data_IF_073864350072
#
_entry.id   IF_073864350072
#
_cell.length_a   1.000
_cell.length_b   1.000
_cell.length_c   1.000
_cell.angle_alpha   90.00
_cell.angle_beta   90.00
_cell.angle_gamma   90.00
#
_symmetry.space_group_name_H-M   'P 1'
#
loop_
_entity.id
_entity.type
_entity.pdbx_description
1 polymer ?
#
# COMPACT_ATOMS: atom_id res chain seq x y z
N UNK A 1 -5.83 -15.80 66.77
CA UNK A 1 -5.00 -14.60 66.35
C UNK A 1 -4.00 -15.15 65.66
N UNK A 2 -3.81 -14.25 64.22
CA UNK A 2 -2.53 -14.27 63.15
C UNK A 2 -1.59 -15.81 62.94
N UNK A 3 -2.34 -16.38 61.44
CA UNK A 3 -1.91 -15.69 60.82
C UNK A 3 -0.23 -16.18 59.93
N UNK A 4 -0.07 -16.58 58.90
CA UNK A 4 1.09 -17.01 58.31
C UNK A 4 0.73 -17.48 57.13
N UNK A 5 1.64 -16.57 55.95
CA UNK A 5 0.85 -16.73 54.55
C UNK A 5 1.94 -16.86 53.77
N UNK A 6 1.70 -17.80 52.63
CA UNK A 6 2.41 -18.19 51.15
C UNK A 6 4.32 -18.37 51.45
N UNK A 7 4.70 -19.90 50.95
CA UNK A 7 5.61 -19.69 49.45
C UNK A 7 4.61 -20.74 48.53
N UNK A 8 4.76 -20.85 47.49
CA UNK A 8 4.57 -19.84 46.11
C UNK A 8 4.81 -20.69 45.14
N UNK A 9 3.68 -21.07 44.13
CA UNK A 9 3.00 -21.28 43.21
C UNK A 9 2.50 -20.31 42.77
N UNK A 10 3.74 -19.47 41.81
CA UNK A 10 3.14 -18.65 40.43
C UNK A 10 4.62 -19.34 39.21
N UNK A 11 4.35 -19.66 38.29
CA UNK A 11 4.47 -20.07 36.90
C UNK A 11 4.28 -19.01 36.59
N UNK A 12 4.64 -17.64 36.40
CA UNK A 12 4.07 -16.51 35.65
C UNK A 12 4.40 -16.83 34.11
N UNK A 13 3.95 -17.82 33.18
CA UNK A 13 4.31 -18.18 31.96
C UNK A 13 3.89 -16.84 31.16
N UNK A 14 4.74 -15.55 31.04
CA UNK A 14 4.58 -14.74 30.45
C UNK A 14 4.63 -15.26 28.88
N UNK A 15 3.80 -15.24 28.37
CA UNK A 15 3.97 -16.14 26.68
C UNK A 15 3.21 -14.47 26.17
N UNK A 16 4.99 -14.16 26.10
CA UNK A 16 5.03 -13.56 24.72
C UNK A 16 4.84 -13.89 23.70
N UNK A 17 3.07 -13.92 23.06
CA UNK A 17 3.22 -13.98 22.04
C UNK A 17 3.85 -12.76 21.24
N UNK A 18 4.87 -13.58 20.22
CA UNK A 18 5.13 -12.36 19.51
C UNK A 18 4.56 -12.78 18.31
N UNK A 19 3.61 -12.23 18.11
CA UNK A 19 2.89 -11.98 16.59
C UNK A 19 3.98 -11.91 15.68
N UNK A 20 4.52 -12.88 15.14
CA UNK A 20 5.28 -12.47 14.06
C UNK A 20 4.47 -12.04 12.74
N UNK A 21 5.05 -10.89 12.80
CA UNK A 21 3.76 -9.68 12.20
C UNK A 21 4.43 -10.05 10.61
N UNK A 22 3.79 -11.02 10.13
CA UNK A 22 4.81 -11.35 8.57
C UNK A 22 4.64 -10.47 8.02
N UNK A 23 5.46 -9.89 7.76
CA UNK A 23 5.85 -8.62 6.24
C UNK A 23 5.39 -8.60 4.97
N UNK A 24 4.36 -8.36 4.64
CA UNK A 24 3.56 -8.67 3.40
C UNK A 24 2.66 -7.70 2.88
N UNK A 25 2.21 -7.23 1.92
CA UNK A 25 1.41 -6.32 0.52
C UNK A 25 1.53 -6.52 -0.60
N UNK A 26 0.90 -6.34 -1.02
CA UNK A 26 0.65 -6.74 -2.81
C UNK A 26 -0.96 -5.84 -2.81
N UNK A 27 -0.87 -5.26 -4.73
CA UNK A 27 -2.10 -4.73 -5.09
C UNK A 27 -3.31 -5.53 -5.29
N UNK A 28 -4.41 -4.97 -4.05
CA UNK A 28 -5.63 -5.89 -4.17
C UNK A 28 -6.54 -5.26 -5.30
N UNK A 29 -6.27 -4.12 -5.79
CA UNK A 29 -7.44 -3.79 -6.59
C UNK A 29 -6.76 -2.37 -7.37
N UNK A 30 -7.16 -2.29 -8.49
CA UNK A 30 -6.99 -1.71 -9.71
C UNK A 30 -7.86 -0.68 -10.02
N UNK A 31 -7.90 0.39 -10.34
CA UNK A 31 -9.07 1.50 -10.81
C UNK A 31 -8.43 2.60 -11.65
N UNK A 32 -9.79 3.19 -12.85
CA UNK A 32 -9.12 4.18 -13.38
C UNK A 32 -9.51 5.44 -12.62
N UNK A 33 -9.05 6.40 -12.82
CA UNK A 33 -8.83 7.57 -12.11
C UNK A 33 -9.89 8.56 -12.99
N UNK A 34 -11.00 9.27 -13.34
CA UNK A 34 -10.82 10.73 -14.27
C UNK A 34 -10.42 12.12 -14.52
N UNK A 35 -11.16 12.55 -14.76
CA UNK A 35 -10.14 14.06 -15.18
C UNK A 35 -10.32 15.18 -14.06
N UNK A 36 -11.21 14.42 -13.09
CA UNK A 36 -11.35 15.37 -11.97
C UNK A 36 -10.52 14.84 -10.75
N UNK A 37 -9.97 13.30 -10.87
CA UNK A 37 -9.47 13.25 -9.16
C UNK A 37 -10.22 11.50 -8.84
N UNK A 38 -11.76 11.56 -9.61
CA UNK A 38 -12.40 10.39 -9.01
C UNK A 38 -12.11 9.04 -9.54
N UNK A 39 -12.30 8.08 -9.01
CA UNK A 39 -12.30 6.66 -9.73
C UNK A 39 -13.58 6.27 -9.87
N UNK A 40 -13.34 5.80 -11.55
CA UNK A 40 -14.73 5.42 -11.89
C UNK A 40 -14.53 4.12 -13.07
N UNK A 41 -15.36 3.95 -13.44
CA UNK A 41 -15.48 2.40 -14.13
C UNK A 41 -15.53 0.96 -13.12
N UNK A 42 -15.51 -0.10 -13.66
CA UNK A 42 -15.33 -1.43 -12.62
C UNK A 42 -13.75 -1.62 -12.80
N UNK A 43 -13.66 -1.97 -11.05
CA UNK A 43 -12.06 -2.71 -10.55
C UNK A 43 -11.81 -3.47 -11.46
N UNK A 44 -10.43 -3.83 -11.81
CA UNK A 44 -9.69 -4.67 -11.92
C UNK A 44 -8.82 -5.49 -10.90
N UNK A 45 -8.24 -6.35 -10.80
CA UNK A 45 -8.00 -7.45 -10.50
C UNK A 45 -6.37 -7.98 -10.52
N UNK A 46 -5.56 -8.23 -9.60
CA UNK A 46 -3.93 -9.12 -10.52
C UNK A 46 -4.43 -10.17 -10.64
N UNK A 47 -3.53 -11.23 -11.41
CA UNK A 47 -3.81 -12.47 -11.76
C UNK A 47 -3.57 -13.08 -10.05
N UNK A 48 -4.61 -14.29 -10.38
CA UNK A 48 -4.65 -15.68 -9.23
C UNK A 48 -5.43 -14.80 -7.98
N UNK A 49 -5.81 -13.57 -8.03
CA UNK A 49 -6.48 -12.51 -7.43
C UNK A 49 -7.48 -13.46 -5.72
N UNK A 50 -7.18 -13.84 -4.98
CA UNK A 50 -7.91 -14.34 -4.08
C UNK A 50 -8.88 -12.92 -3.12
N UNK A 51 -10.16 -12.54 -3.66
CA UNK A 51 -11.09 -11.66 -3.27
C UNK A 51 -11.05 -11.90 -1.31
N UNK A 52 -11.20 -10.98 -0.66
CA UNK A 52 -11.11 -10.75 0.87
C UNK A 52 -12.85 -11.11 1.09
N UNK A 53 -13.75 -10.86 0.16
CA UNK A 53 -14.90 -11.17 0.54
C UNK A 53 -15.24 -12.94 0.72
N UNK A 54 -14.67 -13.38 -0.21
CA UNK A 54 -14.18 -15.10 -0.07
C UNK A 54 -13.98 -15.87 1.29
N UNK A 55 -14.65 -16.81 1.21
CA UNK A 55 -14.92 -17.90 2.63
C UNK A 55 -13.00 -18.71 2.85
N UNK A 56 -12.43 -18.70 1.49
CA UNK A 56 -11.53 -19.52 1.26
C UNK A 56 -10.29 -18.31 1.47
N UNK A 57 -10.43 -17.21 1.88
CA UNK A 57 -9.36 -15.80 1.63
C UNK A 57 -8.43 -16.47 3.09
N UNK A 58 -7.58 -16.00 2.48
CA UNK A 58 -6.26 -16.21 3.66
C UNK A 58 -4.86 -14.56 2.68
N UNK A 59 -4.87 -14.10 3.71
CA UNK A 59 -3.18 -13.20 2.96
C UNK A 59 -2.31 -14.00 2.14
N UNK A 60 -1.66 -15.27 2.63
CA UNK A 60 -1.01 -16.05 2.32
C UNK A 60 -1.34 -16.63 1.01
N UNK A 61 -2.32 -16.33 0.23
CA UNK A 61 -3.05 -16.88 -1.09
C UNK A 61 -2.38 -15.46 -2.04
N UNK A 62 -2.04 -14.39 -1.61
CA UNK A 62 -2.09 -13.19 -2.79
C UNK A 62 -0.09 -12.54 -2.18
N UNK A 63 0.47 -13.08 -1.23
CA UNK A 63 1.78 -12.69 -0.29
C UNK A 63 2.92 -13.64 -1.20
N UNK A 64 3.51 -12.71 -2.01
CA UNK A 64 5.09 -13.31 -2.36
C UNK A 64 6.02 -12.69 -1.93
N UNK A 65 7.28 -12.58 -1.34
CA UNK A 65 8.51 -12.36 -1.04
C UNK A 65 9.74 -12.91 -2.27
N UNK A 66 9.75 -12.31 -3.40
CA UNK A 66 10.55 -12.80 -4.88
C UNK A 66 11.83 -12.60 -3.94
N UNK A 67 12.21 -13.97 -4.51
CA UNK A 67 13.45 -14.10 -4.75
C UNK A 67 14.67 -14.13 -5.15
N UNK A 68 13.81 -14.84 -6.69
CA UNK A 68 14.13 -14.99 -8.15
C UNK A 68 13.10 -14.55 -9.53
N UNK A 69 12.16 -15.67 -9.25
CA UNK A 69 11.25 -15.08 -9.81
C UNK A 69 10.33 -13.58 -9.67
N UNK A 70 10.02 -13.28 -10.67
CA UNK A 70 9.55 -11.96 -10.48
C UNK A 70 7.99 -12.03 -9.96
N UNK A 71 7.22 -12.76 -10.64
CA UNK A 71 6.19 -13.29 -10.49
C UNK A 71 5.70 -14.34 -9.33
N UNK A 72 4.77 -14.29 -8.47
CA UNK A 72 4.14 -15.28 -7.80
C UNK A 72 3.80 -16.61 -9.02
N UNK A 73 4.02 -18.16 -8.04
CA UNK A 73 3.55 -18.66 -9.12
C UNK A 73 2.29 -19.14 -9.77
N UNK A 74 1.25 -18.20 -9.11
CA UNK A 74 -0.19 -18.44 -9.47
C UNK A 74 -0.56 -16.83 -10.20
N UNK A 75 0.39 -16.54 -10.97
CA UNK A 75 0.69 -15.47 -11.19
C UNK A 75 1.39 -15.02 -12.22
N UNK A 76 2.46 -15.78 -12.85
CA UNK A 76 2.93 -16.28 -13.87
C UNK A 76 2.42 -15.77 -15.30
N UNK A 77 1.43 -16.46 -15.51
CA UNK A 77 0.58 -16.45 -16.71
C UNK A 77 -0.57 -15.19 -16.76
N UNK A 78 -0.99 -14.86 -17.37
CA UNK A 78 -1.79 -13.40 -18.00
C UNK A 78 -3.38 -14.29 -17.94
N UNK A 79 -3.25 -15.25 -16.46
CA UNK A 79 -4.74 -15.60 -16.02
C UNK A 79 -5.22 -15.27 -15.04
N UNK A 80 -7.01 -14.78 -15.05
CA UNK A 80 -7.64 -14.14 -13.64
C UNK A 80 -8.68 -14.99 -13.22
N UNK A 81 -8.39 -15.20 -11.93
CA UNK A 81 -9.56 -15.67 -11.28
C UNK A 81 -10.80 -15.18 -11.86
N UNK A 82 -11.38 -16.55 -11.80
CA UNK A 82 -13.15 -16.18 -12.03
C UNK A 82 -13.99 -14.72 -10.76
N UNK A 83 -14.42 -14.41 -11.43
CA UNK A 83 -15.27 -12.65 -10.46
C UNK A 83 -14.13 -11.78 -10.59
N UNK A 84 -13.03 -11.44 -10.60
CA UNK A 84 -11.61 -10.82 -10.71
C UNK A 84 -11.16 -10.41 -11.99
N UNK A 85 -11.95 -10.14 -12.59
CA UNK A 85 -11.85 -9.30 -14.08
C UNK A 85 -10.33 -8.21 -14.24
N UNK A 86 -9.72 -7.95 -15.18
CA UNK A 86 -8.68 -7.23 -15.35
C UNK A 86 -9.38 -5.89 -15.44
N UNK A 87 -8.48 -5.13 -15.34
CA UNK A 87 -9.22 -3.76 -15.11
C UNK A 87 -9.29 -2.88 -16.91
N UNK A 88 -10.14 -2.75 -17.52
CA UNK A 88 -10.38 -2.01 -18.76
C UNK A 88 -10.03 -0.42 -18.99
N UNK A 89 -9.16 -0.26 -19.21
CA UNK A 89 -8.42 1.39 -19.33
C UNK A 89 -8.15 2.27 -20.80
N UNK A 90 -8.27 2.98 -20.89
CA UNK A 90 -7.81 3.92 -22.31
C UNK A 90 -6.05 3.90 -22.75
N UNK A 91 -5.71 3.96 -23.60
CA UNK A 91 -4.15 4.19 -23.55
C UNK A 91 -4.18 5.52 -22.74
N UNK A 92 -2.80 5.97 -22.29
CA UNK A 92 -2.66 7.46 -21.34
C UNK A 92 -3.78 7.34 -20.24
N UNK A 93 -4.81 6.24 -19.73
CA UNK A 93 -5.35 6.68 -18.36
C UNK A 93 -4.68 6.49 -17.58
N UNK A 94 -4.64 7.46 -16.46
CA UNK A 94 -4.40 7.79 -14.80
C UNK A 94 -5.48 6.29 -14.25
N UNK A 95 -4.34 5.55 -13.47
CA UNK A 95 -5.03 4.18 -12.67
C UNK A 95 -4.42 4.38 -11.33
N UNK A 96 -5.12 3.63 -10.43
CA UNK A 96 -5.17 4.10 -8.77
C UNK A 96 -4.67 2.35 -8.76
N UNK A 97 -2.89 1.90 -8.13
CA UNK A 97 -3.04 0.74 -7.47
C UNK A 97 -2.95 0.40 -5.92
N UNK A 98 -4.01 -0.04 -5.62
CA UNK A 98 -4.39 -0.07 -4.08
C UNK A 98 -4.00 -1.48 -3.16
N UNK A 99 -3.26 -1.31 -1.95
CA UNK A 99 -3.02 -1.87 -1.29
C UNK A 99 -3.28 -1.84 -0.09
N UNK A 100 -3.24 -2.95 0.75
CA UNK A 100 -3.32 -2.80 2.63
C UNK A 100 -1.63 -2.45 2.90
N UNK A 101 -1.47 -1.41 3.78
CA UNK A 101 -0.47 -1.28 4.51
C UNK A 101 0.33 -1.70 5.43
N UNK A 102 -1.01 -3.12 5.92
CA UNK A 102 -0.78 -3.86 7.14
C UNK A 102 0.30 -4.25 8.07
N UNK A 103 0.40 -2.63 8.82
CA UNK A 103 1.49 -2.03 9.99
C UNK A 103 2.98 -1.24 9.42
N UNK A 104 3.12 -1.73 7.86
CA UNK A 104 4.57 -1.01 7.50
C UNK A 104 4.18 0.30 7.37
N UNK A 105 2.61 1.21 7.60
CA UNK A 105 3.16 2.63 7.19
C UNK A 105 2.69 3.16 8.89
N UNK A 106 1.63 2.03 9.62
CA UNK A 106 1.17 3.32 11.22
C UNK A 106 1.81 2.56 12.13
N UNK A 107 2.61 1.62 12.24
CA UNK A 107 3.34 1.02 13.13
C UNK A 107 4.92 0.78 12.85
N UNK A 108 5.95 1.43 11.67
CA UNK A 108 6.76 1.30 11.13
C UNK A 108 8.17 0.90 12.25
N UNK A 109 7.80 1.22 13.20
CA UNK A 109 8.72 0.90 14.70
C UNK A 109 8.77 -0.65 14.83
N UNK A 110 8.07 -1.34 14.41
CA UNK A 110 7.89 -2.71 14.75
C UNK A 110 8.59 -3.79 14.16
N UNK A 111 9.42 -3.44 13.11
CA UNK A 111 11.30 -4.01 12.88
C UNK A 111 11.65 -2.91 12.46
N UNK A 112 12.85 -3.61 13.26
CA UNK A 112 14.21 -2.53 13.30
C UNK A 112 15.02 -2.64 11.82
N UNK A 113 15.43 -1.28 11.85
CA UNK A 113 16.30 -0.98 10.49
C UNK A 113 15.51 -1.05 9.25
N UNK A 114 14.18 -1.09 8.75
CA UNK A 114 13.44 -0.40 7.91
C UNK A 114 13.36 1.23 7.35
N UNK A 115 13.21 1.28 6.02
CA UNK A 115 13.40 2.41 5.52
C UNK A 115 12.39 3.62 6.09
N UNK A 116 12.90 5.27 6.15
CA UNK A 116 11.85 5.77 6.58
C UNK A 116 10.89 6.09 5.93
N UNK A 117 10.88 5.77 4.42
CA UNK A 117 9.86 6.34 3.79
C UNK A 117 8.28 4.88 3.26
N UNK A 118 9.41 3.94 4.58
CA UNK A 118 8.44 2.52 4.05
C UNK A 118 8.87 1.87 3.22
N UNK A 119 9.53 1.93 2.47
CA UNK A 119 9.74 1.26 1.03
C UNK A 119 9.99 2.11 -0.30
N UNK A 120 10.37 1.50 -1.26
CA UNK A 120 10.11 2.09 -2.15
C UNK A 120 9.64 1.37 -3.68
N UNK A 121 8.04 1.42 -4.15
CA UNK A 121 7.73 0.82 -5.03
C UNK A 121 7.79 1.31 -6.47
N UNK A 122 8.13 0.71 -7.24
CA UNK A 122 8.70 0.39 -8.51
C UNK A 122 7.51 -0.29 -9.46
N UNK A 123 6.55 0.77 -10.41
CA UNK A 123 6.29 -0.15 -11.53
C UNK A 123 6.10 -0.25 -12.59
N UNK A 124 6.68 -1.31 -13.26
CA UNK A 124 7.05 -1.48 -14.89
C UNK A 124 6.08 -1.97 -15.72
N UNK A 125 6.01 -1.35 -16.79
CA UNK A 125 5.06 -2.31 -17.97
C UNK A 125 5.34 -2.82 -18.98
N UNK A 126 4.90 -3.60 -19.51
CA UNK A 126 5.22 -4.22 -21.08
C UNK A 126 4.22 -4.97 -21.52
N UNK A 127 3.94 -4.92 -23.06
CA UNK A 127 2.91 -6.15 -23.58
C UNK A 127 3.32 -7.21 -24.30
N UNK A 128 5.07 -7.73 -23.74
CA UNK A 128 5.40 -9.08 -23.98
C UNK A 128 5.97 -9.56 -22.77
N UNK A 129 4.96 -9.95 -21.95
CA UNK A 129 5.18 -10.88 -20.21
C UNK A 129 6.08 -12.03 -20.76
N UNK A 130 7.02 -12.45 -20.02
CA UNK A 130 7.64 -13.95 -19.93
C UNK A 130 7.03 -14.56 -19.00
N UNK A 131 6.48 -16.02 -19.18
CA UNK A 131 6.42 -17.32 -18.17
C UNK A 131 7.53 -17.00 -17.19
N UNK A 132 7.70 -16.97 -15.90
CA UNK A 132 8.84 -17.45 -14.83
C UNK A 132 9.74 -16.10 -15.05
N UNK A 133 9.46 -14.88 -15.63
CA UNK A 133 10.44 -13.82 -15.92
C UNK A 133 10.83 -13.36 -14.42
N UNK A 134 12.18 -13.35 -14.65
CA UNK A 134 13.06 -13.12 -13.22
C UNK A 134 13.03 -11.66 -13.11
N UNK A 135 13.47 -11.46 -11.53
CA UNK A 135 13.09 -10.18 -10.50
C UNK A 135 14.56 -9.26 -10.75
N UNK A 136 15.58 -10.05 -11.40
CA UNK A 136 17.26 -9.70 -11.69
C UNK A 136 17.14 -9.14 -13.22
N UNK A 137 16.12 -9.44 -14.25
CA UNK A 137 15.90 -9.40 -15.16
C UNK A 137 15.39 -7.53 -15.63
N UNK A 138 14.20 -7.72 -14.59
CA UNK A 138 13.20 -6.27 -14.95
C UNK A 138 13.99 -5.48 -13.51
N UNK A 139 13.68 -5.63 -12.35
CA UNK A 139 13.66 -5.02 -11.16
C UNK A 139 15.57 -3.93 -11.34
N UNK A 140 15.26 -2.46 -11.58
CA UNK A 140 15.88 -1.87 -11.89
C UNK A 140 16.96 -2.10 -12.57
N UNK A 141 16.22 -2.94 -14.10
CA UNK A 141 16.87 -3.11 -15.05
C UNK A 141 16.25 -2.08 -16.34
N UNK A 142 15.08 -2.64 -16.24
CA UNK A 142 13.94 -1.73 -16.76
C UNK A 142 14.31 -0.20 -16.28
N UNK A 143 14.01 0.69 -17.31
CA UNK A 143 14.32 1.73 -17.03
C UNK A 143 13.20 2.77 -17.93
N UNK A 144 12.98 4.00 -17.56
CA UNK A 144 11.69 4.74 -18.46
C UNK A 144 12.13 4.76 -19.88
N UNK A 145 13.46 4.81 -20.54
CA UNK A 145 13.70 5.17 -21.44
C UNK A 145 13.39 4.19 -22.54
N UNK A 146 13.02 2.82 -21.74
CA UNK A 146 12.71 1.13 -22.28
C UNK A 146 14.26 0.57 -22.89
N UNK A 147 15.24 1.60 -22.54
CA UNK A 147 16.71 0.42 -22.98
C UNK A 147 17.30 -0.13 -22.52
N UNK A 148 16.76 0.04 -20.89
CA UNK A 148 17.47 -1.46 -20.38
C UNK A 148 16.91 -2.44 -20.09
N UNK A 149 17.64 -3.43 -19.88
CA UNK A 149 17.56 -5.00 -20.30
C UNK A 149 17.23 -5.17 -21.27
N UNK A 150 16.77 -6.44 -21.69
CA UNK A 150 15.99 -6.82 -23.08
C UNK A 150 15.15 -6.17 -23.69
N UNK A 151 14.66 -4.45 -23.34
CA UNK A 151 14.07 -3.76 -23.66
C UNK A 151 12.76 -4.00 -24.35
N UNK A 152 11.76 -5.25 -23.61
CA UNK A 152 10.63 -5.47 -23.70
C UNK A 152 9.71 -4.63 -22.46
N UNK A 153 10.07 -3.50 -22.11
CA UNK A 153 9.36 -3.40 -21.08
C UNK A 153 10.00 -2.06 -20.35
N UNK A 154 9.40 -0.74 -19.96
CA UNK A 154 9.25 -0.02 -18.96
C UNK A 154 9.44 0.31 -17.50
N UNK A 155 10.50 0.95 -17.02
CA UNK A 155 9.65 1.61 -15.51
C UNK A 155 8.86 2.69 -15.84
N UNK A 156 7.21 2.61 -15.60
CA UNK A 156 6.41 3.57 -15.52
C UNK A 156 6.54 5.21 -14.40
N UNK A 157 6.61 4.00 -12.75
CA UNK A 157 6.52 5.01 -12.39
C UNK A 157 7.48 4.36 -10.66
N UNK A 158 7.66 5.35 -10.12
CA UNK A 158 8.47 5.39 -8.36
C UNK A 158 8.13 5.90 -7.75
N UNK A 159 7.89 5.60 -6.55
CA UNK A 159 7.03 6.35 -5.36
C UNK A 159 7.22 5.07 -4.13
N UNK A 160 6.97 6.46 -3.05
CA UNK A 160 6.86 5.53 -1.55
C UNK A 160 5.78 4.52 -1.63
N UNK A 161 5.88 3.91 -0.78
CA UNK A 161 4.86 2.70 -0.01
C UNK A 161 3.91 3.33 0.30
N UNK A 162 3.91 4.25 1.32
CA UNK A 162 3.39 5.48 2.02
C UNK A 162 2.98 6.43 1.09
N UNK A 163 1.52 6.38 1.19
CA UNK A 163 1.03 7.67 -0.32
C UNK A 163 0.75 8.93 0.78
N UNK A 164 1.24 8.53 1.87
CA UNK A 164 1.16 10.06 2.67
C UNK A 164 -0.49 10.39 3.10
N UNK A 165 -1.59 9.36 3.47
CA UNK A 165 -2.82 8.94 3.40
C UNK A 165 -3.51 8.01 4.09
N UNK A 166 -3.15 6.79 3.91
CA UNK A 166 -3.23 5.13 4.18
C UNK A 166 -3.10 5.50 5.74
N UNK A 167 -3.72 4.29 6.37
CA UNK A 167 -3.80 3.54 7.44
C UNK A 167 -4.69 2.72 7.80
N UNK A 168 -3.78 1.57 8.60
CA UNK A 168 -4.68 0.08 9.63
C UNK A 168 -4.89 0.82 10.49
N UNK A 169 -5.98 0.78 11.35
CA UNK A 169 -6.67 1.27 12.08
C UNK A 169 -6.06 0.52 13.59
N UNK A 170 -5.55 1.38 14.36
CA UNK A 170 -4.72 0.81 15.48
C UNK A 170 -4.65 1.99 16.58
N UNK A 171 -3.89 1.45 17.57
CA UNK A 171 -3.53 2.53 18.94
C UNK A 171 -2.39 2.99 18.35
N UNK A 172 -1.58 3.32 17.73
CA UNK A 172 -0.26 4.04 16.95
C UNK A 172 -0.71 5.26 16.97
N UNK A 173 0.40 6.46 17.24
CA UNK A 173 0.15 7.72 17.05
C UNK A 173 -0.11 7.87 15.74
N UNK A 174 0.69 7.32 14.63
CA UNK A 174 0.55 7.90 13.16
C UNK A 174 -0.98 7.50 12.56
N UNK A 175 -1.42 5.94 13.05
CA UNK A 175 -2.54 5.66 12.91
C UNK A 175 -3.54 6.89 13.04
N UNK A 176 -3.52 6.65 14.72
CA UNK A 176 -4.90 8.20 14.94
C UNK A 176 -4.29 9.21 14.09
N UNK A 177 -3.49 9.82 14.31
CA UNK A 177 -2.97 10.99 13.65
C UNK A 177 -3.89 10.90 12.22
N UNK A 178 -3.86 10.03 11.23
CA UNK A 178 -4.18 9.67 10.15
C UNK A 178 -5.65 9.58 9.69
N UNK A 179 -6.16 8.92 10.96
CA UNK A 179 -7.70 8.77 11.30
C UNK A 179 -8.26 10.51 11.12
N UNK A 180 -7.76 11.35 12.01
CA UNK A 180 -7.90 12.29 12.86
C UNK A 180 -8.11 13.49 11.02
N UNK A 181 -6.92 13.45 10.33
CA UNK A 181 -6.63 13.99 9.11
C UNK A 181 -7.59 13.61 7.83
N UNK A 182 -7.87 12.36 7.97
CA UNK A 182 -8.40 11.78 6.50
C UNK A 182 -9.38 10.85 6.81
N UNK A 183 -10.35 10.94 7.68
CA UNK A 183 -11.49 10.23 7.95
C UNK A 183 -12.32 9.46 6.59
N UNK A 184 -12.77 8.26 7.08
CA UNK A 184 -13.68 8.00 5.80
C UNK A 184 -14.46 6.83 6.79
N UNK A 185 -15.66 6.73 5.41
CA UNK A 185 -16.82 5.61 5.99
C UNK A 185 -16.08 4.24 5.56
N UNK A 186 -16.05 3.61 6.76
CA UNK A 186 -15.53 1.97 6.44
C UNK A 186 -16.56 1.41 5.30
N UNK A 187 -16.36 0.49 4.56
CA UNK A 187 -17.05 -0.31 3.72
C UNK A 187 -16.61 -1.33 3.28
N UNK A 188 -17.33 -2.51 2.40
CA UNK A 188 -16.99 -4.15 2.32
C UNK A 188 -15.64 -4.14 1.86
N UNK A 189 -14.71 -3.33 1.40
CA UNK A 189 -13.83 -2.97 1.01
C UNK A 189 -12.92 -3.37 1.69
N UNK A 190 -12.37 -2.11 2.28
CA UNK A 190 -11.63 -1.41 2.97
C UNK A 190 -11.30 -1.77 4.74
N UNK A 191 -12.93 -1.95 4.79
CA UNK A 191 -12.99 -2.08 6.59
C UNK A 191 -13.24 -1.01 6.92
N UNK A 192 -12.52 -0.45 8.07
CA UNK A 192 -12.24 0.68 8.86
C UNK A 192 -10.89 1.21 8.75
N UNK A 193 -10.05 0.73 8.03
CA UNK A 193 -8.89 0.98 7.30
C UNK A 193 -8.38 2.18 6.03
N UNK A 194 -7.99 2.25 5.55
CA UNK A 194 -8.05 3.30 4.41
C UNK A 194 -6.19 2.38 3.66
N UNK A 195 -6.91 2.33 2.62
CA UNK A 195 -5.90 1.71 1.32
C UNK A 195 -4.94 2.33 1.00
N UNK A 196 -3.68 1.96 1.32
CA UNK A 196 -2.49 2.90 0.40
C UNK A 196 -2.95 2.93 -0.97
N UNK A 197 -2.19 3.86 -1.73
CA UNK A 197 -2.69 3.62 -3.25
C UNK A 197 -1.12 4.21 -4.14
N UNK A 198 -0.79 3.87 -5.14
CA UNK A 198 0.24 4.11 -6.33
C UNK A 198 -0.73 4.40 -7.35
N UNK A 199 -0.67 5.81 -7.97
CA UNK A 199 -1.33 6.10 -9.11
C UNK A 199 0.32 6.69 -10.13
N UNK A 200 -0.69 6.02 -11.13
CA UNK A 200 0.13 6.10 -12.28
C UNK A 200 -0.52 6.26 -13.46
N UNK A 201 0.06 6.44 -14.68
CA UNK A 201 -0.53 6.83 -16.06
C UNK A 201 0.15 5.45 -16.73
N UNK A 202 -0.97 4.92 -17.61
CA UNK A 202 -0.83 3.86 -18.53
C UNK A 202 0.37 4.83 -19.54
N UNK A 203 1.04 3.75 -20.97
CA UNK A 203 1.23 4.74 -21.75
C UNK A 203 0.46 5.25 -22.61
N UNK A 204 0.58 6.40 -23.26
CA UNK A 204 -0.48 6.77 -24.10
C UNK A 204 -0.51 5.76 -25.80
N UNK A 205 0.85 5.51 -25.79
CA UNK A 205 0.99 4.37 -27.14
C UNK A 205 0.76 2.90 -26.59
N UNK A 206 -0.11 2.42 -25.60
CA UNK A 206 -0.34 1.32 -25.23
C UNK A 206 -1.20 0.70 -26.49
N UNK A 207 -0.61 -0.49 -26.66
CA UNK A 207 -1.83 -1.28 -27.82
C UNK A 207 -3.02 -1.54 -27.52
N UNK A 208 -3.98 -1.43 -28.55
CA UNK A 208 -5.08 -2.31 -28.02
C UNK A 208 -5.29 -3.21 -28.34
N UNK A 209 -6.48 -4.06 -27.79
CA UNK A 209 -6.63 -5.66 -28.54
C UNK A 209 -5.64 -7.15 -27.49
N UNK A 210 -4.70 -6.13 -27.10
CA UNK A 210 -4.24 -7.50 -25.82
C UNK A 210 -3.63 -6.97 -24.56
N UNK A 211 -3.70 -7.31 -23.55
CA UNK A 211 -3.51 -7.04 -22.20
C UNK A 211 -1.68 -6.05 -21.95
N UNK A 212 -2.06 -5.13 -21.41
CA UNK A 212 -0.85 -4.76 -21.01
C UNK A 212 -0.48 -5.17 -19.85
N UNK A 213 0.51 -5.51 -19.85
CA UNK A 213 1.05 -6.49 -18.26
C UNK A 213 1.65 -5.04 -17.37
N UNK A 214 1.75 -5.48 -15.67
CA UNK A 214 1.92 -4.56 -14.72
C UNK A 214 2.58 -5.05 -13.77
N UNK A 215 3.99 -4.94 -13.31
CA UNK A 215 4.82 -5.49 -12.34
C UNK A 215 4.86 -4.52 -11.21
N UNK A 216 4.31 -4.49 -10.13
CA UNK A 216 4.39 -3.69 -8.82
C UNK A 216 5.39 -4.80 -8.11
N UNK A 217 6.65 -4.08 -7.49
CA UNK A 217 7.44 -4.17 -7.31
C UNK A 217 8.13 -3.55 -6.22
N UNK A 218 7.55 -3.83 -4.46
CA UNK A 218 7.93 -3.06 -3.82
C UNK A 218 9.19 -3.58 -2.62
N UNK A 219 10.41 -2.72 -2.41
CA UNK A 219 11.56 -2.99 -2.08
C UNK A 219 11.35 -2.44 -0.66
N UNK A 220 11.46 -3.09 0.38
CA UNK A 220 11.24 -2.93 1.54
C UNK A 220 12.36 -3.92 3.15
N UNK A 221 14.07 -3.38 2.54
CA UNK A 221 15.09 -3.93 3.08
C UNK A 221 15.19 -3.18 4.24
N UNK A 222 16.27 -4.56 5.23
CA UNK A 222 16.30 -3.93 6.61
C UNK A 222 17.95 -3.71 6.40
N UNK A 223 18.14 -2.53 7.04
CA UNK A 223 19.88 -2.01 6.78
C UNK A 223 20.87 -2.65 7.19
N UNK A 224 21.99 -2.94 6.68
CA UNK A 224 23.07 -3.29 7.47
C UNK A 224 23.06 -2.41 8.89
N UNK A 225 23.27 -3.41 10.05
CA UNK A 225 23.91 -3.04 11.60
C UNK A 225 23.06 -2.33 12.26
N UNK A 226 21.42 -2.36 11.59
CA UNK A 226 20.91 -1.46 12.60
C UNK A 226 19.48 -2.58 13.01
N UNK A 227 19.41 -3.81 12.72
CA UNK A 227 18.89 -4.78 13.84
C UNK A 227 20.04 -5.57 14.53
N UNK A 228 20.31 -5.82 15.41
CA UNK A 228 21.18 -6.85 15.83
C UNK A 228 20.79 -8.07 15.56
N UNK A 229 20.07 -8.78 15.37
CA UNK A 229 19.43 -9.86 14.83
C UNK A 229 19.60 -10.16 13.18
N UNK A 230 19.69 -8.97 12.46
CA UNK A 230 20.09 -9.25 10.74
C UNK A 230 21.44 -8.12 10.15
N UNK A 231 22.67 -8.13 11.42
CA UNK A 231 23.76 -7.74 11.80
C UNK A 231 24.24 -6.90 10.12
N UNK A 232 24.25 -8.26 8.73
CA UNK A 232 24.37 -7.59 7.25
C UNK A 232 23.11 -7.35 6.72
N UNK A 233 21.72 -6.89 7.68
CA UNK A 233 20.99 -6.44 7.21
C UNK A 233 19.67 -7.48 6.96
N UNK A 234 18.60 -7.56 5.45
CA UNK A 234 17.89 -8.33 4.68
C UNK A 234 17.67 -7.52 3.61
N UNK A 235 17.28 -8.32 2.32
CA UNK A 235 16.75 -7.66 1.25
C UNK A 235 15.36 -8.27 1.09
N UNK A 236 14.49 -7.65 0.95
CA UNK A 236 13.13 -7.96 1.13
C UNK A 236 12.33 -7.26 0.20
N UNK A 237 11.57 -7.91 -0.71
CA UNK A 237 11.13 -7.46 -1.86
C UNK A 237 10.18 -8.05 -2.45
N UNK A 238 8.43 -7.49 -2.18
CA UNK A 238 7.16 -7.94 -2.63
C UNK A 238 6.49 -7.41 -3.83
N UNK A 239 5.97 -8.24 -4.63
CA UNK A 239 5.65 -8.05 -5.73
C UNK A 239 3.98 -8.35 -6.26
N UNK A 240 3.53 -7.93 -7.03
CA UNK A 240 2.25 -8.63 -7.77
C UNK A 240 2.27 -8.17 -8.98
N UNK A 241 1.75 -9.18 -9.63
CA UNK A 241 1.98 -9.24 -11.45
C UNK A 241 0.03 -9.22 -11.84
N UNK A 242 0.04 -8.13 -12.42
CA UNK A 242 -1.54 -8.00 -12.68
C UNK A 242 -1.46 -7.21 -14.32
N UNK A 243 -2.27 -7.21 -14.67
CA UNK A 243 -2.53 -7.26 -16.52
C UNK A 243 -3.59 -6.24 -16.91
N UNK A 244 -3.78 -5.15 -17.65
CA UNK A 244 -4.90 -4.16 -18.16
C UNK A 244 -5.62 -4.76 -19.60
N UNK A 245 -6.79 -4.15 -19.98
CA UNK A 245 -7.06 -4.69 -20.99
C UNK A 245 -6.86 -3.39 -21.42
N UNK A 246 -6.07 -2.84 -22.71
CA UNK A 246 -6.01 -2.00 -23.49
C UNK A 246 -7.33 -1.52 -24.06
N UNK A 247 -8.38 -0.88 -24.40
CA UNK A 247 -9.52 -0.23 -25.10
C UNK A 247 -9.92 0.92 -25.40
N UNK A 248 -10.26 1.03 -26.64
CA UNK A 248 -10.29 2.34 -27.11
C UNK A 248 -9.75 3.42 -27.07
N UNK A 249 -9.52 4.19 -27.49
CA UNK A 249 -8.47 5.34 -28.30
C UNK A 249 -7.51 5.98 -27.09
N UNK A 250 -6.89 7.09 -27.27
CA UNK A 250 -5.75 7.87 -26.36
C UNK A 250 -6.93 8.69 -26.23
N UNK A 251 -6.74 9.35 -24.54
CA UNK A 251 -7.38 10.10 -24.17
C UNK A 251 -7.03 11.47 -23.79
N UNK A 252 -5.97 12.03 -24.67
CA UNK A 252 -4.93 12.87 -24.63
C UNK A 252 -5.83 14.47 -24.45
N UNK A 253 -6.77 14.66 -24.53
CA UNK A 253 -7.92 16.07 -24.54
C UNK A 253 -8.18 16.19 -23.33
N UNK A 254 -8.75 14.88 -22.69
CA UNK A 254 -9.86 15.25 -21.41
C UNK A 254 -8.91 15.29 -20.43
N UNK A 255 -7.44 14.72 -21.32
CA UNK A 255 -6.56 14.50 -19.84
C UNK A 255 -5.82 15.76 -20.09
N UNK A 256 -5.72 16.41 -20.90
CA UNK A 256 -5.47 18.33 -20.91
C UNK A 256 -6.21 19.00 -20.21
N UNK A 257 -7.37 18.72 -20.18
CA UNK A 257 -7.99 19.52 -19.18
C UNK A 257 -8.30 19.37 -18.06
N UNK A 258 -7.86 18.37 -17.21
CA UNK A 258 -7.78 17.65 -15.99
C UNK A 258 -7.80 18.41 -14.59
N UNK A 259 -8.24 18.54 -13.82
CA UNK A 259 -8.48 19.27 -12.64
C UNK A 259 -8.31 18.77 -11.65
N UNK A 260 -7.91 18.44 -10.58
CA UNK A 260 -8.60 17.67 -9.16
C UNK A 260 -9.28 18.07 -8.37
N UNK A 261 -10.53 18.30 -8.16
CA UNK A 261 -11.64 18.63 -7.32
C UNK A 261 -11.65 18.23 -6.16
N UNK A 262 -11.15 19.30 -5.16
CA UNK A 262 -11.01 18.91 -3.62
C UNK A 262 -12.11 18.08 -2.84
N UNK A 263 -11.80 17.35 -1.72
CA UNK A 263 -12.85 17.47 -0.49
C UNK A 263 -13.91 15.90 -1.14
N UNK A 264 -12.92 14.98 -2.65
CA UNK A 264 -13.80 13.64 -3.03
C UNK A 264 -13.76 12.91 -1.70
N UNK A 265 -14.36 11.83 -1.74
CA UNK A 265 -14.45 10.76 -0.45
C UNK A 265 -13.36 10.04 -0.70
N UNK A 266 -12.35 9.61 -0.13
CA UNK A 266 -11.35 9.41 -0.10
C UNK A 266 -11.31 7.50 -0.22
N UNK A 267 -12.25 7.16 -0.38
CA UNK A 267 -12.65 5.46 -1.09
C UNK A 267 -12.40 5.57 -2.30
N UNK A 268 -12.57 6.67 -2.69
CA UNK A 268 -13.19 7.05 -4.44
C UNK A 268 -12.52 8.22 -5.08
N UNK A 269 -11.10 8.13 -4.24
CA UNK A 269 -10.28 9.50 -5.11
C UNK A 269 -8.30 9.24 -5.57
N UNK A 270 -7.88 9.89 -6.07
CA UNK A 270 -6.78 9.55 -6.27
C UNK A 270 -6.01 10.48 -5.26
N UNK A 271 -4.62 10.25 -5.22
CA UNK A 271 -3.62 10.89 -4.45
C UNK A 271 -3.72 12.70 -4.93
N UNK A 272 -3.70 13.53 -4.47
CA UNK A 272 -3.48 14.80 -5.30
C UNK A 272 -1.99 15.09 -5.75
N UNK A 273 -1.83 14.83 -5.13
CA UNK A 273 0.16 15.08 -5.15
C UNK A 273 0.52 13.91 -6.45
N UNK A 274 -0.18 12.72 -6.60
CA UNK A 274 0.31 11.60 -7.50
C UNK A 274 -0.98 12.26 -8.70
N UNK A 275 -1.82 12.63 -8.69
CA UNK A 275 -2.60 12.91 -9.67
C UNK A 275 -1.82 14.20 -10.58
N UNK A 276 -1.47 15.11 -9.37
CA UNK A 276 -0.85 16.40 -10.15
C UNK A 276 0.54 15.97 -10.81
N UNK A 277 1.39 14.85 -10.08
CA UNK A 277 2.20 14.50 -11.41
C UNK A 277 2.09 13.47 -12.30
N UNK A 278 0.95 13.11 -12.51
CA UNK A 278 0.19 12.31 -13.61
C UNK A 278 0.04 13.68 -14.82
N UNK A 279 -0.85 14.63 -14.32
CA UNK A 279 -1.42 14.84 -15.36
C UNK A 279 -0.38 16.42 -15.54
N UNK A 280 0.57 16.60 -14.85
CA UNK A 280 1.86 17.41 -15.06
C UNK A 280 2.69 17.03 -15.78
N UNK A 281 2.86 15.73 -16.50
CA UNK A 281 3.59 14.50 -17.05
C UNK A 281 3.53 14.40 -18.56
N UNK A 282 2.21 14.96 -18.56
CA UNK A 282 1.53 14.70 -20.00
C UNK A 282 2.48 15.14 -21.61
N UNK A 283 3.81 15.64 -21.42
CA UNK A 283 4.91 16.06 -22.26
C UNK A 283 5.41 15.01 -23.04
N UNK A 284 5.88 14.69 -23.86
CA UNK A 284 6.89 14.31 -24.42
C UNK A 284 8.53 14.33 -23.81
N UNK A 285 8.60 12.81 -22.95
CA UNK A 285 9.96 12.67 -22.65
C UNK A 285 11.01 13.67 -21.96
N UNK A 286 11.40 13.89 -20.86
CA UNK A 286 12.83 14.60 -20.08
C UNK A 286 12.65 14.15 -18.87
N UNK A 287 13.96 13.55 -18.65
CA UNK A 287 14.41 13.13 -17.08
C UNK A 287 14.33 14.67 -16.09
N UNK A 288 13.09 14.52 -15.07
CA UNK A 288 13.13 14.92 -13.99
C UNK A 288 13.73 14.06 -12.69
N UNK A 289 14.57 14.44 -11.56
CA UNK A 289 14.71 13.54 -10.60
C UNK A 289 13.00 14.03 -9.59
N UNK A 290 12.56 13.84 -9.22
CA UNK A 290 11.87 13.23 -7.64
C UNK A 290 11.95 14.42 -7.07
N UNK A 291 11.24 15.94 -6.69
CA UNK A 291 12.18 16.63 -5.31
C UNK A 291 11.42 14.96 -4.18
N UNK A 292 12.20 14.65 -3.50
CA UNK A 292 12.09 14.47 -2.16
C UNK A 292 10.96 15.45 -1.93
N UNK A 293 9.87 14.91 -0.80
CA UNK A 293 8.82 15.72 -0.11
C UNK A 293 9.39 16.51 0.81
N UNK A 294 9.88 17.65 0.92
CA UNK A 294 10.50 18.02 1.72
C UNK A 294 9.36 18.53 3.04
N UNK A 295 9.30 17.83 4.08
CA UNK A 295 8.07 18.14 5.10
C UNK A 295 8.94 19.68 5.69
N UNK A 296 8.43 20.59 5.95
CA UNK A 296 8.57 21.93 6.54
C UNK A 296 9.00 21.51 8.34
N UNK A 297 9.95 21.68 8.54
CA UNK A 297 10.26 21.72 10.36
C UNK A 297 11.56 20.86 10.47
N UNK A 298 12.54 22.29 10.56
CA UNK A 298 13.74 22.07 11.56
C UNK A 298 14.95 22.28 10.38
N UNK A 299 15.46 23.67 11.04
CA UNK A 299 16.67 24.24 10.41
C UNK A 299 17.24 23.40 11.77
N UNK A 300 18.62 22.40 11.15
CA UNK A 300 19.80 22.06 11.65
C UNK A 300 21.40 22.97 11.05
N UNK A 301 21.64 23.70 12.02
CA UNK A 301 22.89 24.59 11.63
C UNK A 301 23.94 23.73 11.13
N UNK A 302 24.65 24.00 10.42
CA UNK A 302 26.03 23.74 9.54
C UNK A 302 27.06 23.12 10.40
N UNK A 303 27.60 22.27 10.46
CA UNK A 303 29.52 22.34 11.07
C UNK A 303 30.68 23.20 10.89
N UNK A 304 30.72 23.19 11.88
CA UNK A 304 32.35 23.95 11.82
C UNK A 304 33.00 23.39 13.29
N UNK A 305 34.19 22.73 12.72
CA UNK A 305 35.36 22.44 13.52
C UNK A 305 35.30 22.79 14.54
N UNK A 306 36.72 22.18 16.09
CA UNK A 306 36.23 22.15 17.52
C UNK A 306 37.73 23.30 17.78
N UNK A 307 37.78 24.09 18.90
CA UNK A 307 38.78 23.95 19.54
C UNK A 307 38.28 23.86 21.20
N UNK A 308 39.31 22.66 21.78
CA UNK A 308 39.79 22.69 23.11
C UNK A 308 38.69 23.21 24.04
N UNK A 309 38.76 22.23 25.27
CA UNK A 309 38.13 22.18 26.68
C UNK A 309 38.98 23.24 27.75
N UNK A 310 39.01 23.39 28.73
CA UNK A 310 38.46 22.87 30.04
C UNK A 310 37.43 23.34 30.87
N UNK A 311 36.25 23.13 31.38
CA UNK A 311 36.42 22.88 33.13
C UNK A 311 34.66 22.47 33.73
N UNK A 312 34.83 21.44 34.94
CA UNK A 312 33.75 21.40 35.25
C UNK A 312 32.68 21.74 36.12
N UNK A 313 31.81 20.98 36.53
CA UNK A 313 30.65 20.74 37.32
C UNK A 313 29.61 19.64 37.25
N UNK A 314 29.21 19.63 38.44
CA UNK A 314 28.78 18.22 39.28
C UNK A 314 27.15 18.18 39.24
N UNK A 315 26.44 17.02 39.40
CA UNK A 315 25.05 16.90 38.46
C UNK A 315 24.30 17.20 39.72
N UNK A 316 22.79 17.38 39.17
CA UNK A 316 21.83 17.24 39.40
C UNK A 316 20.81 16.36 39.91
N UNK A 317 20.06 16.31 40.64
CA UNK A 317 19.05 14.95 40.75
C UNK A 317 17.70 15.00 39.89
N UNK A 318 17.18 14.09 39.73
CA UNK A 318 15.75 13.79 38.97
C UNK A 318 15.14 13.27 40.27
N UNK A 319 13.50 13.85 39.85
CA UNK A 319 12.53 13.78 40.61
C UNK A 319 11.89 12.78 39.74
N UNK A 320 10.88 11.55 41.10
CA UNK A 320 10.45 11.13 40.30
C UNK A 320 9.19 11.91 40.33
N UNK A 321 8.40 11.03 39.45
CA UNK A 321 6.56 11.25 39.59
C UNK A 321 5.84 9.91 39.95
N UNK A 322 4.74 9.42 40.71
CA UNK A 322 4.05 8.33 40.62
C UNK A 322 2.84 8.03 40.26
N UNK A 323 2.79 6.64 39.85
CA UNK A 323 1.84 5.82 38.56
C UNK A 323 0.75 6.46 38.83
N UNK A 324 -0.15 6.32 37.28
CA UNK A 324 -1.50 6.94 37.44
C UNK A 324 -2.05 5.52 38.18
N UNK A 325 -3.55 5.66 38.85
CA UNK A 325 -4.81 5.14 39.79
C UNK A 325 -5.56 4.23 38.18
N UNK A 326 -6.24 3.34 38.30
CA UNK A 326 -6.99 2.07 37.44
C UNK A 326 -8.30 3.16 37.11
N UNK A 327 -8.29 3.03 35.73
CA UNK A 327 -10.17 3.61 35.17
C UNK A 327 -10.95 2.14 35.30
N UNK A 328 -12.30 2.32 36.09
CA UNK A 328 -13.57 1.57 35.52
C UNK A 328 -13.84 0.97 33.88
N UNK A 329 -14.27 -0.49 34.36
CA UNK A 329 -14.04 -1.42 33.28
C UNK A 329 -15.30 -0.98 31.82
N UNK A 330 -14.54 -1.43 30.46
CA UNK A 330 -15.35 -1.18 29.09
C UNK A 330 -16.56 -1.74 29.20
N UNK A 331 -17.71 -1.74 28.99
CA UNK A 331 -18.73 -2.51 28.94
C UNK A 331 -19.03 -2.89 27.61
N UNK A 332 -19.30 -3.89 27.51
CA UNK A 332 -19.18 -5.08 26.10
C UNK A 332 -20.42 -5.10 25.62
N UNK A 333 -21.10 -4.35 24.54
CA UNK A 333 -22.10 -4.47 23.93
C UNK A 333 -22.47 -5.18 23.17
N UNK A 334 -22.98 -6.47 23.27
CA UNK A 334 -22.99 -7.43 21.84
C UNK A 334 -24.88 -6.85 21.16
N UNK A 335 -23.65 -6.77 19.68
CA UNK A 335 -25.35 -6.45 18.70
C UNK A 335 -26.14 -8.35 18.22
N UNK A 336 -27.34 -8.22 18.16
CA UNK A 336 -28.12 -9.38 17.87
C UNK A 336 -28.58 -8.98 16.66
N UNK A 337 -28.31 -9.33 15.30
CA UNK A 337 -28.52 -9.36 13.94
C UNK A 337 -29.74 -10.25 13.50
N UNK A 338 -30.76 -9.57 13.44
CA UNK A 338 -32.38 -10.26 13.08
C UNK A 338 -32.49 -10.02 11.59
N UNK A 339 -32.00 -11.01 10.68
CA UNK A 339 -32.15 -11.27 9.35
C UNK A 339 -33.84 -11.35 9.04
N UNK A 340 -34.77 -10.40 8.51
CA UNK A 340 -36.12 -11.03 7.86
C UNK A 340 -35.48 -11.08 6.29
N UNK A 341 -36.01 -11.87 6.17
CA UNK A 341 -36.38 -12.47 4.61
C UNK A 341 -37.68 -11.83 3.96
N UNK A 342 -37.80 -10.82 3.03
CA UNK A 342 -38.95 -10.54 2.28
C UNK A 342 -39.01 -11.01 1.04
N UNK A 343 -40.12 -11.68 0.84
CA UNK A 343 -40.31 -12.83 -0.86
C UNK A 343 -41.28 -11.39 -1.64
N UNK A 344 -40.48 -11.18 -2.46
CA UNK A 344 -41.09 -10.40 -3.58
C UNK A 344 -42.25 -11.19 -4.09
N UNK A 345 -43.86 -10.45 -3.69
CA UNK A 345 -45.18 -10.63 -4.41
C UNK A 345 -44.99 -10.33 -6.24
N UNK A 346 -45.19 -12.00 -6.78
CA UNK A 346 -45.54 -12.04 -7.87
C UNK A 346 -46.41 -11.52 -8.99
N UNK A 347 -45.86 -10.73 -10.01
CA UNK A 347 -46.96 -9.76 -11.05
C UNK A 347 -47.65 -11.02 -11.65
N UNK A 348 -48.80 -11.08 -11.44
CA UNK A 348 -49.76 -12.16 -12.45
C UNK A 348 -49.62 -11.53 -13.87
N UNK A 349 -49.10 -12.53 -15.00
CA UNK A 349 -50.01 -12.17 -16.51
C UNK A 349 -51.48 -12.01 -16.59
N UNK A 350 -51.56 -10.72 -17.41
CA UNK A 350 -52.77 -9.86 -18.23
C UNK A 350 -53.20 -11.06 -18.85
N UNK A 351 -54.18 -11.71 -18.65
CA UNK A 351 -55.15 -12.34 -20.15
C UNK A 351 -56.01 -11.38 -20.98
N UNK A 352 -55.55 -11.45 -22.29
CA UNK A 352 -56.77 -10.80 -23.04
C UNK A 352 -55.86 -11.59 -24.62
N UNK A 353 -57.10 -11.57 -25.72
CA UNK A 353 -58.30 -10.99 -25.63
C UNK A 353 -59.21 -12.39 -25.61
#
# INVERSE_FOLDING_TARGET
>A
MRGFISKGLQLLLLSLTFTDTSAHSWVEQLTVIAPNGTFVGAPGYPRGNALRTSADYSDKSMTYLATDKLCKDTQQTQTQTAKSPRLQASPGAPIALRYQENGHVTLPDTQKGKPQNRGTVYVYGTTNPKEGEKLADVHKVWNRDGTGGDKRGVLLSTQNFDDGRCYQVNGGPISKSRQAQFPHPADQLMGADLWCQHDLALPANAPSGKPYTLYWVWDWPTARGADPGLPDGKQEIYTTCMDVDVTGGPQTKQLAAAKYIPDQPLNNAAIPAQFAQIMGSSGPSGPRPNPAVRYPGRTSPSVSKPPSSPSRSSPVPSKSFPPPSPRPGATVTSFVTLIRTVAPTGCAPSAAP
#
